data_IF_671968283567
#
_entry.id   IF_671968283567
#
_cell.length_a   1.000
_cell.length_b   1.000
_cell.length_c   1.000
_cell.angle_alpha   90.00
_cell.angle_beta   90.00
_cell.angle_gamma   90.00
#
_symmetry.space_group_name_H-M   'P 1'
#
loop_
_entity.id
_entity.type
_entity.pdbx_description
1 polymer ?
#
# COMPACT_ATOMS: atom_id res chain seq x y z
N UNK A 1 -1.95 -14.15 -17.34
CA UNK A 1 -1.94 -13.09 -17.34
C UNK A 1 -0.60 -12.55 -17.27
N UNK A 2 -0.03 -11.92 -17.88
CA UNK A 2 1.55 -11.49 -17.84
C UNK A 2 1.86 -10.24 -17.72
N UNK A 3 2.29 -9.91 -16.37
CA UNK A 3 2.82 -8.91 -16.19
C UNK A 3 3.88 -8.00 -16.73
N UNK A 4 3.97 -6.71 -17.28
CA UNK A 4 5.60 -6.21 -17.59
C UNK A 4 6.57 -6.28 -17.28
N UNK A 5 7.76 -6.83 -17.52
CA UNK A 5 8.69 -7.50 -16.92
C UNK A 5 9.28 -6.24 -15.66
N UNK A 6 9.50 -6.73 -14.32
CA UNK A 6 9.65 -5.90 -13.50
C UNK A 6 11.50 -5.28 -13.86
N UNK A 7 11.78 -4.17 -13.13
CA UNK A 7 13.54 -4.29 -13.03
C UNK A 7 13.52 -4.78 -11.81
N UNK A 8 15.05 -5.90 -12.30
CA UNK A 8 15.77 -6.89 -11.79
C UNK A 8 16.67 -5.49 -10.44
N UNK A 9 17.12 -4.34 -10.95
CA UNK A 9 17.36 -3.29 -10.44
C UNK A 9 16.57 -2.91 -8.84
N UNK A 10 15.84 -2.69 -8.75
CA UNK A 10 14.39 -2.26 -8.11
C UNK A 10 14.17 -3.33 -7.23
N UNK A 11 14.55 -3.86 -6.00
CA UNK A 11 13.87 -4.19 -4.99
C UNK A 11 12.35 -4.30 -4.54
N UNK A 12 11.48 -5.04 -4.58
CA UNK A 12 10.19 -4.58 -3.97
C UNK A 12 9.54 -5.74 -2.91
N UNK A 13 8.63 -5.46 -2.42
CA UNK A 13 8.51 -5.98 -0.68
C UNK A 13 7.20 -6.35 -0.94
N UNK A 14 6.03 -5.97 -1.87
CA UNK A 14 5.05 -5.55 -1.90
C UNK A 14 4.35 -5.74 -3.16
N UNK A 15 3.59 -6.84 -3.64
CA UNK A 15 2.58 -6.54 -5.26
C UNK A 15 1.13 -6.67 -4.48
N UNK A 16 0.39 -5.98 -5.15
CA UNK A 16 -1.66 -5.71 -4.94
C UNK A 16 -1.68 -5.56 -5.84
N UNK A 17 -3.17 -5.86 -6.56
CA UNK A 17 -4.20 -5.62 -7.32
C UNK A 17 -5.07 -4.96 -6.78
N UNK A 18 -6.01 -4.16 -7.58
CA UNK A 18 -7.49 -3.40 -7.24
C UNK A 18 -7.82 -3.53 -8.26
N UNK A 19 -9.10 -3.78 -8.49
CA UNK A 19 -10.12 -3.19 -9.50
C UNK A 19 -10.09 -1.87 -10.18
N UNK A 20 -10.18 -2.37 -11.46
CA UNK A 20 -10.58 -1.09 -12.01
C UNK A 20 -11.18 -0.14 -11.60
N UNK A 21 -11.55 0.92 -11.86
CA UNK A 21 -13.09 2.10 -11.54
C UNK A 21 -13.53 2.07 -13.08
N UNK A 22 -12.69 1.67 -14.75
CA UNK A 22 -13.09 1.64 -16.00
C UNK A 22 -13.80 0.79 -16.53
N UNK A 23 -14.01 -0.40 -16.11
CA UNK A 23 -14.41 -1.69 -16.45
C UNK A 23 -14.31 -3.26 -15.82
N UNK A 24 -15.18 -4.34 -16.13
CA UNK A 24 -15.64 -5.13 -15.11
C UNK A 24 -13.86 -6.34 -15.41
N UNK A 25 -13.41 -6.03 -16.40
CA UNK A 25 -12.19 -6.97 -16.89
C UNK A 25 -10.84 -6.23 -16.76
N UNK A 26 -10.74 -5.27 -16.22
CA UNK A 26 -9.19 -4.34 -16.16
C UNK A 26 -8.78 -4.38 -14.62
N UNK A 27 -7.89 -4.11 -14.89
CA UNK A 27 -6.96 -3.81 -12.92
C UNK A 27 -5.88 -3.38 -13.11
N UNK A 28 -5.85 -2.47 -11.57
CA UNK A 28 -4.90 -1.91 -11.07
C UNK A 28 -3.94 -2.38 -10.75
N UNK A 29 -2.56 -2.87 -10.53
CA UNK A 29 -1.50 -3.57 -10.11
C UNK A 29 -0.55 -2.45 -9.45
N UNK A 30 -0.42 -2.37 -8.45
CA UNK A 30 0.63 -1.47 -7.59
C UNK A 30 1.48 -1.99 -6.84
N UNK A 31 2.73 -1.84 -6.95
CA UNK A 31 4.59 -2.42 -6.52
C UNK A 31 5.14 -1.70 -5.45
N UNK A 32 5.11 -2.14 -4.45
CA UNK A 32 5.92 -1.55 -3.17
C UNK A 32 7.23 -1.96 -2.93
N UNK A 33 8.26 -0.69 -3.19
CA UNK A 33 9.90 -0.93 -2.71
C UNK A 33 10.29 -1.05 -1.70
N UNK A 34 9.75 -0.61 -0.31
CA UNK A 34 9.60 -0.78 0.84
C UNK A 34 10.72 0.50 0.80
N UNK A 35 10.96 1.69 -0.17
CA UNK A 35 12.32 2.64 -0.03
C UNK A 35 11.45 3.69 0.14
N UNK A 36 12.17 5.23 0.18
CA UNK A 36 11.11 6.47 -0.27
C UNK A 36 11.05 6.70 -1.45
N UNK A 37 12.03 6.50 -1.88
CA UNK A 37 12.49 6.65 -3.96
C UNK A 37 13.46 5.45 -4.25
N UNK A 38 12.20 5.08 -5.66
CA UNK A 38 11.12 5.39 -5.89
C UNK A 38 10.17 4.10 -4.77
N UNK A 39 9.35 4.83 -4.49
CA UNK A 39 8.26 4.15 -3.50
C UNK A 39 7.54 3.00 -3.84
N UNK A 40 6.45 3.71 -5.14
CA UNK A 40 5.82 2.83 -5.77
C UNK A 40 5.99 2.96 -7.21
N UNK A 41 5.15 1.89 -7.54
CA UNK A 41 4.97 1.75 -9.27
C UNK A 41 3.92 0.69 -9.64
N UNK A 42 3.49 1.82 -10.65
CA UNK A 42 1.98 1.38 -10.85
C UNK A 42 1.65 0.38 -12.71
N UNK A 43 1.19 -0.38 -12.79
CA UNK A 43 0.61 -0.86 -14.15
C UNK A 43 -0.55 -1.14 -13.87
N UNK A 44 -1.56 -0.81 -15.21
CA UNK A 44 -2.97 -0.85 -15.44
C UNK A 44 -2.67 -1.32 -16.50
N UNK A 45 -3.91 -2.45 -16.32
CA UNK A 45 -4.45 -3.89 -17.28
C UNK A 45 -5.70 -3.43 -17.75
N UNK A 46 -5.81 -3.59 -18.69
CA UNK A 46 -7.39 -3.70 -19.51
C UNK A 46 -7.88 -2.55 -20.30
N UNK A 47 -6.81 -1.14 -20.16
CA UNK A 47 -6.68 0.01 -20.71
C UNK A 47 -6.17 -0.53 -22.38
N UNK A 48 -7.06 -0.17 -22.89
CA UNK A 48 -6.68 -0.38 -24.67
C UNK A 48 -7.06 1.02 -25.18
N UNK A 49 -5.60 1.86 -24.99
CA UNK A 49 -5.68 2.98 -25.39
C UNK A 49 -4.86 3.03 -26.13
N UNK A 50 -4.50 3.93 -27.64
CA UNK A 50 -4.20 3.61 -28.85
C UNK A 50 -2.48 4.33 -28.69
N UNK A 51 -2.12 4.31 -27.63
CA UNK A 51 -0.46 4.91 -27.56
C UNK A 51 -0.11 3.66 -26.27
N UNK A 52 -0.66 2.88 -26.20
CA UNK A 52 -0.39 1.40 -25.89
C UNK A 52 1.57 1.21 -25.05
N UNK A 53 2.12 1.70 -24.13
CA UNK A 53 2.95 1.65 -23.15
C UNK A 53 2.61 0.33 -22.48
N UNK A 54 2.29 -0.54 -21.96
CA UNK A 54 2.24 -1.61 -21.37
C UNK A 54 3.70 -1.57 -20.29
N UNK A 55 3.92 -0.27 -19.57
CA UNK A 55 5.26 -0.21 -18.73
C UNK A 55 4.55 -0.07 -17.64
N UNK A 56 5.47 -0.04 -16.06
CA UNK A 56 5.46 0.02 -14.89
C UNK A 56 5.43 2.04 -15.46
N UNK A 57 4.92 2.42 -14.60
CA UNK A 57 4.66 3.74 -13.65
C UNK A 57 5.41 4.06 -12.57
N UNK A 58 6.48 4.70 -12.40
CA UNK A 58 7.11 4.44 -11.70
C UNK A 58 7.11 5.94 -11.33
N UNK A 59 6.64 6.01 -9.22
CA UNK A 59 6.52 6.80 -8.92
C UNK A 59 7.05 7.03 -7.08
N UNK A 60 7.69 8.35 -7.07
CA UNK A 60 8.21 8.76 -5.91
C UNK A 60 7.56 8.90 -4.45
N UNK A 61 7.40 8.72 -3.45
CA UNK A 61 6.95 9.49 -2.15
C UNK A 61 7.59 10.54 -2.11
N UNK A 62 7.05 11.65 -2.47
CA UNK A 62 7.39 13.00 -1.59
C UNK A 62 6.50 12.93 -0.44
N UNK A 63 5.42 12.36 0.01
CA UNK A 63 4.33 12.73 1.03
C UNK A 63 5.48 12.96 2.82
N UNK A 64 4.67 14.02 3.40
CA UNK A 64 5.61 14.44 4.34
C UNK A 64 4.97 13.21 5.55
N UNK A 65 5.30 12.53 6.45
CA UNK A 65 5.13 12.04 7.63
C UNK A 65 4.62 12.86 8.71
N UNK A 66 3.33 12.63 9.23
CA UNK A 66 2.61 13.80 9.97
C UNK A 66 3.41 13.40 11.55
N UNK A 67 4.05 12.29 11.85
CA UNK A 67 4.14 11.61 13.24
C UNK A 67 6.03 11.82 13.26
N UNK A 68 6.55 12.49 12.05
CA UNK A 68 7.80 12.64 11.94
C UNK A 68 8.24 13.81 11.60
N UNK A 69 8.63 15.01 11.33
CA UNK A 69 8.31 16.37 10.87
C UNK A 69 9.56 16.57 10.01
N UNK A 70 9.64 16.64 9.00
CA UNK A 70 10.64 16.76 7.85
C UNK A 70 10.93 15.61 7.04
N UNK A 71 10.32 14.47 7.91
CA UNK A 71 10.88 13.24 7.19
C UNK A 71 9.96 13.40 5.76
N UNK A 72 10.02 12.35 4.88
CA UNK A 72 9.59 12.02 3.69
C UNK A 72 8.59 10.30 4.39
N UNK A 73 7.31 9.89 3.95
CA UNK A 73 7.44 8.41 4.48
C UNK A 73 7.99 7.61 3.94
N UNK A 74 7.89 6.71 4.64
CA UNK A 74 8.77 5.25 4.16
C UNK A 74 7.41 4.32 4.01
N UNK A 75 6.75 3.66 3.14
CA UNK A 75 5.96 2.78 2.93
C UNK A 75 6.00 1.84 3.66
N UNK A 76 5.79 0.91 4.39
CA UNK A 76 6.03 -0.64 4.61
C UNK A 76 4.64 -1.54 4.10
N UNK A 77 3.82 -1.21 4.10
CA UNK A 77 2.18 -2.27 3.72
C UNK A 77 1.51 -1.63 2.87
N UNK A 78 1.07 -2.25 2.09
CA UNK A 78 -0.44 -1.65 0.94
C UNK A 78 -1.04 -2.79 0.98
N UNK A 79 -2.15 -2.49 0.08
CA UNK A 79 -3.51 -3.35 -0.22
C UNK A 79 -4.03 -2.89 -1.35
N UNK A 80 -4.70 -3.17 -2.64
CA UNK A 80 -5.77 -2.80 -3.30
C UNK A 80 -7.30 -2.55 -3.09
N UNK A 81 -8.02 -2.14 -2.49
CA UNK A 81 -9.68 -2.23 -2.77
C UNK A 81 -10.00 -1.41 -3.42
N UNK A 82 -11.53 -1.63 -3.62
CA UNK A 82 -12.38 -0.90 -4.35
C UNK A 82 -11.79 0.30 -5.37
N UNK A 83 -11.34 -0.47 -6.38
CA UNK A 83 -10.91 0.87 -7.58
C UNK A 83 -9.24 1.91 -6.74
N UNK A 84 -8.98 1.76 -5.94
CA UNK A 84 -7.63 2.31 -4.75
C UNK A 84 -7.01 1.42 -4.37
N UNK A 85 -5.98 1.91 -3.90
CA UNK A 85 -4.73 1.30 -2.92
C UNK A 85 -4.65 2.04 -1.90
N UNK A 86 -4.37 1.59 -0.80
CA UNK A 86 -4.16 1.73 0.89
C UNK A 86 -2.69 1.24 0.82
N UNK A 87 -1.46 2.15 1.83
CA UNK A 87 -0.88 2.22 1.75
C UNK A 87 -0.54 2.49 3.35
N UNK A 88 0.46 1.84 4.22
CA UNK A 88 0.98 1.91 5.19
C UNK A 88 2.19 2.27 5.68
N UNK A 89 2.52 3.22 6.21
CA UNK A 89 4.00 3.98 6.84
C UNK A 89 4.38 3.17 7.65
N UNK A 90 6.22 3.59 8.37
CA UNK A 90 6.50 2.44 9.17
C UNK A 90 6.30 3.35 10.12
N UNK A 91 5.44 4.36 10.59
CA UNK A 91 4.86 5.14 11.22
C UNK A 91 3.46 4.83 12.04
N UNK A 92 3.21 4.19 10.87
CA UNK A 92 1.80 3.48 11.14
C UNK A 92 0.45 4.88 10.64
N UNK A 93 1.31 5.76 9.88
CA UNK A 93 0.32 6.92 9.22
C UNK A 93 -0.60 5.74 7.74
N UNK A 94 -1.72 6.15 7.53
CA UNK A 94 -2.21 4.95 6.26
C UNK A 94 -2.27 6.18 5.50
N UNK A 95 -2.17 5.91 3.97
CA UNK A 95 -2.40 6.73 2.95
C UNK A 95 -3.19 6.10 1.98
N UNK A 96 -4.06 6.93 1.03
CA UNK A 96 -5.07 6.34 0.01
C UNK A 96 -4.46 6.84 -1.60
N UNK A 97 -4.47 6.27 -1.99
CA UNK A 97 -4.05 6.02 -3.72
C UNK A 97 -4.66 5.96 -4.50
N UNK A 98 -5.25 6.75 -5.58
CA UNK A 98 -6.33 6.92 -5.99
C UNK A 98 -5.84 7.50 -7.81
N UNK A 99 -6.74 6.75 -8.85
CA UNK A 99 -6.13 7.26 -10.06
C UNK A 99 -7.26 8.23 -10.49
N UNK A 100 -6.46 9.47 -10.55
CA UNK A 100 -6.82 10.81 -10.88
C UNK A 100 -6.29 11.16 -12.52
N UNK A 101 -7.12 11.24 -13.05
CA UNK A 101 -7.19 11.63 -14.32
C UNK A 101 -5.92 11.06 -15.36
N UNK A 102 -5.95 9.60 -15.15
CA UNK A 102 -5.20 8.40 -15.32
C UNK A 102 -3.61 8.82 -14.43
N UNK A 103 -3.81 9.89 -13.70
CA UNK A 103 -2.50 9.73 -12.73
C UNK A 103 -2.91 8.62 -11.17
N UNK A 104 -1.93 7.45 -10.71
CA UNK A 104 -1.80 7.62 -9.51
C UNK A 104 -1.48 8.78 -8.85
N UNK A 105 -2.21 9.16 -7.62
CA UNK A 105 -1.98 9.87 -6.73
C UNK A 105 -2.34 10.06 -5.39
N UNK A 106 -1.36 9.81 -4.00
CA UNK A 106 -2.02 10.33 -3.16
C UNK A 106 -3.37 11.51 -2.66
N UNK A 107 -4.51 11.17 -2.43
CA UNK A 107 -5.73 12.20 -2.47
C UNK A 107 -5.57 12.20 -0.51
N UNK A 108 -5.23 11.28 0.38
CA UNK A 108 -5.96 11.15 1.50
C UNK A 108 -4.62 10.76 2.61
N UNK A 109 -4.52 10.95 3.86
CA UNK A 109 -3.42 10.80 4.62
C UNK A 109 -4.53 10.54 6.17
N UNK A 110 -4.35 9.52 6.82
CA UNK A 110 -5.17 9.19 8.16
C UNK A 110 -4.89 10.10 9.07
N UNK A 111 -5.75 10.97 9.62
CA UNK A 111 -5.96 11.81 10.65
C UNK A 111 -4.92 10.79 12.29
N UNK A 112 -5.11 9.17 12.13
CA UNK A 112 -4.69 8.66 13.28
C UNK A 112 -3.63 7.86 12.86
N UNK A 113 -2.76 7.21 13.55
CA UNK A 113 -1.94 6.28 13.54
C UNK A 113 -2.55 5.22 14.19
N UNK A 114 -2.02 4.37 13.29
CA UNK A 114 -2.73 2.98 12.94
C UNK A 114 -1.38 1.86 13.48
N UNK A 115 -1.11 1.46 14.58
CA UNK A 115 -0.20 0.97 15.79
C UNK A 115 -0.83 -0.05 16.58
N UNK A 116 -0.05 -1.09 16.95
CA UNK A 116 -0.59 -2.15 17.87
C UNK A 116 -0.93 -1.08 19.36
N UNK A 117 -1.91 -1.48 19.99
CA UNK A 117 -2.35 -1.24 21.36
C UNK A 117 -1.60 -0.93 22.24
N UNK A 118 -0.90 -2.48 22.43
CA UNK A 118 0.45 -2.34 23.29
C UNK A 118 1.61 -2.24 23.03
N UNK A 119 2.68 -1.97 24.28
CA UNK A 119 3.53 -1.44 23.99
C UNK A 119 4.95 -2.21 23.51
N UNK A 120 4.29 -3.21 22.67
CA UNK A 120 5.75 -4.40 21.59
C UNK A 120 6.49 -3.04 20.70
N UNK A 121 8.02 -3.15 20.16
CA UNK A 121 8.41 -2.65 19.55
C UNK A 121 8.84 -3.93 18.78
N UNK A 122 8.16 -5.24 18.50
CA UNK A 122 8.27 -5.95 17.97
C UNK A 122 6.39 -6.98 17.53
N UNK A 123 6.44 -6.31 15.93
CA UNK A 123 5.17 -6.99 15.25
C UNK A 123 5.29 -6.83 14.02
N UNK A 124 4.49 -7.92 13.37
CA UNK A 124 4.51 -7.64 12.01
C UNK A 124 2.48 -7.20 11.49
N UNK A 125 2.89 -6.28 10.73
CA UNK A 125 1.41 -6.04 10.05
C UNK A 125 1.41 -7.03 8.70
N UNK A 126 -0.14 -6.87 8.51
CA UNK A 126 -0.87 -7.47 7.12
C UNK A 126 -2.37 -6.38 7.10
N UNK A 127 -2.18 -6.08 5.22
CA UNK A 127 -3.17 -5.74 5.27
C UNK A 127 -4.21 -6.22 4.63
N UNK A 128 -5.43 -7.25 5.09
CA UNK A 128 -6.30 -8.16 4.47
C UNK A 128 -7.62 -7.11 4.45
N UNK A 129 -8.20 -7.95 3.26
CA UNK A 129 -9.48 -7.72 2.80
C UNK A 129 -10.26 -8.47 3.34
N UNK A 130 -11.75 -8.49 3.90
CA UNK A 130 -12.58 -9.30 4.18
C UNK A 130 -13.56 -8.87 4.71
N UNK A 131 -14.56 -9.64 3.79
CA UNK A 131 -16.02 -9.16 4.03
C UNK A 131 -16.66 -7.68 3.49
N UNK A 132 -16.02 -6.94 2.52
CA UNK A 132 -16.02 -5.85 2.49
C UNK A 132 -15.04 -4.99 2.86
N UNK A 133 -14.36 -5.23 3.96
CA UNK A 133 -13.64 -4.65 4.45
C UNK A 133 -12.29 -4.66 4.59
N UNK A 134 -11.45 -3.55 5.36
CA UNK A 134 -10.04 -3.47 5.34
C UNK A 134 -9.69 -3.73 6.80
N UNK A 135 -8.94 -5.00 6.44
CA UNK A 135 -8.66 -5.34 8.21
C UNK A 135 -7.15 -5.26 8.27
N UNK A 136 -6.68 -4.08 9.14
CA UNK A 136 -5.01 -4.33 9.93
C UNK A 136 -5.29 -5.05 10.77
N UNK A 137 -4.42 -6.28 10.42
CA UNK A 137 -3.69 -7.52 11.71
C UNK A 137 -2.25 -7.13 11.72
N UNK A 138 -2.15 -7.05 12.80
CA UNK A 138 -0.73 -6.79 13.63
C UNK A 138 -0.45 -8.40 14.35
N UNK A 139 0.26 -8.89 14.52
CA UNK A 139 1.07 -10.20 14.81
C UNK A 139 2.12 -10.09 15.92
N UNK A 140 1.71 -9.60 16.85
CA UNK A 140 2.83 -9.06 18.44
C UNK A 140 3.81 -10.37 18.60
N UNK A 141 4.33 -10.36 19.01
CA UNK A 141 6.02 -11.07 19.65
C UNK A 141 6.32 -10.40 20.40
N UNK A 142 6.19 -10.49 21.61
CA UNK A 142 6.84 -9.85 22.79
C UNK A 142 7.95 -10.66 23.71
N UNK A 143 8.47 -11.40 22.85
CA UNK A 143 9.49 -12.63 23.57
C UNK A 143 10.88 -12.57 22.04
N UNK A 144 10.07 -13.35 21.17
CA UNK A 144 10.50 -13.98 20.06
C UNK A 144 10.27 -13.74 18.91
N UNK A 145 11.17 -12.90 17.99
CA UNK A 145 10.34 -13.04 16.49
C UNK A 145 9.29 -14.37 15.76
N UNK A 146 9.91 -15.24 16.04
CA UNK A 146 9.31 -16.58 15.64
C UNK A 146 8.20 -16.97 15.99
N UNK A 147 7.53 -16.46 17.32
CA UNK A 147 6.64 -17.08 18.10
C UNK A 147 5.42 -15.46 18.09
N UNK A 148 4.42 -15.45 17.90
CA UNK A 148 3.41 -15.13 17.63
C UNK A 148 2.63 -14.85 19.53
N UNK A 149 2.92 -14.12 20.04
CA UNK A 149 1.99 -13.63 21.39
C UNK A 149 0.84 -13.19 21.55
N UNK A 150 0.32 -12.49 20.91
CA UNK A 150 -0.92 -11.87 20.55
C UNK A 150 -0.99 -11.55 19.05
N UNK A 151 -2.63 -11.32 18.62
CA UNK A 151 -2.87 -10.85 17.23
C UNK A 151 -3.67 -9.66 17.76
N UNK A 152 -4.22 -8.45 17.27
CA UNK A 152 -4.54 -7.05 17.51
C UNK A 152 -5.44 -7.37 15.56
N UNK A 153 -6.54 -7.09 16.02
CA UNK A 153 -7.24 -6.82 14.22
C UNK A 153 -8.07 -5.68 14.69
N UNK A 154 -7.93 -4.73 13.62
CA UNK A 154 -8.62 -3.35 13.17
C UNK A 154 -9.16 -3.14 12.22
N UNK A 155 -10.17 -2.80 11.94
CA UNK A 155 -11.00 -2.58 10.64
C UNK A 155 -10.06 -0.79 10.47
N UNK A 156 -9.56 -0.89 9.43
CA UNK A 156 -8.89 0.39 8.16
C UNK A 156 -9.81 1.26 8.56
N UNK A 157 -10.13 2.51 8.81
CA UNK A 157 -10.79 3.62 8.11
C UNK A 157 -10.95 3.87 7.11
N UNK A 158 -11.77 3.22 5.76
CA UNK A 158 -11.45 3.99 4.60
C UNK A 158 -11.56 5.07 3.81
N UNK A 159 -12.71 5.64 5.07
CA UNK A 159 -13.69 6.94 4.54
C UNK A 159 -12.40 8.02 4.63
N UNK A 160 -11.30 7.94 5.09
CA UNK A 160 -10.32 8.99 5.58
C UNK A 160 -10.56 10.64 5.11
#
# INVERSE_FOLDING_TARGET
MVLPPWDTNLSFKICTLSSSPKGANSFNVMVLTGTKSPAFAFYRWGEISSNNRREWIIQECYIKEPYSPGENMIITNGIGFGGKFYALSSQGSVVAIEDVDSCFKTTRVGARRSVPSGVSMRFREYLVESDGEILLVFLVSRQCVDVVDDVEVFRLDIDI
#
